data_IF_222384808585
#
_entry.id   IF_222384808585
#
_cell.length_a   1.000
_cell.length_b   1.000
_cell.length_c   1.000
_cell.angle_alpha   90.00
_cell.angle_beta   90.00
_cell.angle_gamma   90.00
#
_symmetry.space_group_name_H-M   'P 1'
#
loop_
_entity.id
_entity.type
_entity.pdbx_description
1 polymer ?
#
# COMPACT_ATOMS: atom_id res chain seq x y z
N UNK A 1 -53.40 0.47 38.68
CA UNK A 1 -52.82 -0.05 39.47
C UNK A 1 -51.39 -1.19 38.97
N UNK A 2 -50.78 -1.14 38.95
CA UNK A 2 -49.29 -1.65 38.52
C UNK A 2 -48.84 -2.88 37.33
N UNK A 3 -47.74 -2.03 36.42
CA UNK A 3 -47.12 -2.35 35.80
C UNK A 3 -45.58 -2.94 36.29
N UNK A 4 -44.94 -4.09 35.96
CA UNK A 4 -43.64 -4.69 36.83
C UNK A 4 -42.70 -3.93 36.39
N UNK A 5 -42.08 -3.38 37.55
CA UNK A 5 -40.44 -2.72 37.05
C UNK A 5 -39.50 -3.00 36.33
N UNK A 6 -38.99 -1.58 35.50
CA UNK A 6 -38.15 -1.57 34.83
C UNK A 6 -37.19 -1.73 35.65
N UNK A 7 -36.27 -2.57 35.63
CA UNK A 7 -34.84 -2.53 36.23
C UNK A 7 -34.06 -1.54 35.72
N UNK A 8 -33.53 -0.97 36.03
CA UNK A 8 -32.34 -0.21 35.70
C UNK A 8 -31.09 -0.65 34.85
N UNK A 9 -30.92 -1.34 33.89
CA UNK A 9 -29.54 -1.92 33.77
C UNK A 9 -28.77 -0.87 33.71
N UNK A 10 -27.32 -1.07 34.81
CA UNK A 10 -26.56 -0.06 34.87
C UNK A 10 -25.67 0.46 33.57
N UNK A 11 -25.11 1.34 33.10
CA UNK A 11 -24.69 2.05 32.54
C UNK A 11 -23.61 1.23 32.36
N UNK A 12 -22.84 0.86 31.57
CA UNK A 12 -21.23 0.38 31.21
C UNK A 12 -20.56 1.42 30.77
N UNK A 13 -19.89 2.29 32.02
CA UNK A 13 -18.91 2.83 32.56
C UNK A 13 -17.50 2.67 31.78
N UNK A 14 -17.15 3.28 30.55
CA UNK A 14 -15.99 3.12 30.15
C UNK A 14 -14.73 3.56 30.85
N UNK A 15 -14.45 2.61 31.99
CA UNK A 15 -13.35 2.85 32.83
C UNK A 15 -12.18 3.00 31.76
N UNK A 16 -11.16 3.90 31.48
CA UNK A 16 -9.79 3.71 31.23
C UNK A 16 -9.20 3.26 31.73
N UNK A 17 -8.70 2.29 31.23
CA UNK A 17 -7.46 1.43 32.29
C UNK A 17 -6.06 1.87 31.26
N UNK A 18 -5.65 2.79 32.28
CA UNK A 18 -4.19 3.19 32.60
C UNK A 18 -3.89 4.97 32.98
N UNK A 19 -4.68 5.23 34.15
CA UNK A 19 -4.03 5.96 35.24
C UNK A 19 -2.29 5.72 35.18
N UNK A 20 -1.62 6.57 34.29
CA UNK A 20 -0.08 6.40 35.07
C UNK A 20 -0.39 7.91 35.46
N UNK A 21 -0.46 7.54 36.74
CA UNK A 21 -0.49 8.69 37.90
C UNK A 21 0.94 9.32 37.99
N UNK A 22 0.71 10.61 37.04
CA UNK A 22 1.95 11.60 37.01
C UNK A 22 2.05 12.02 38.75
N UNK A 23 2.84 11.54 39.57
CA UNK A 23 3.36 11.74 40.58
C UNK A 23 3.55 13.60 40.52
N UNK A 24 2.79 13.93 41.09
CA UNK A 24 2.93 15.57 41.21
C UNK A 24 4.33 15.91 42.06
N UNK A 25 5.91 16.04 41.51
CA UNK A 25 7.03 16.33 42.51
C UNK A 25 6.26 17.61 42.80
N UNK A 26 7.00 17.82 44.14
CA UNK A 26 7.00 19.15 44.64
C UNK A 26 7.94 20.34 44.33
N UNK A 27 7.01 21.90 43.84
CA UNK A 27 7.53 22.87 43.74
C UNK A 27 9.29 23.46 44.23
N UNK A 28 10.17 22.62 43.82
CA UNK A 28 11.36 23.15 44.28
C UNK A 28 12.93 22.37 43.60
N UNK A 29 13.54 22.53 42.75
CA UNK A 29 14.86 22.02 42.12
C UNK A 29 14.95 22.53 40.58
N UNK A 30 14.87 24.11 40.79
CA UNK A 30 15.97 24.84 39.26
C UNK A 30 17.20 24.44 38.60
N UNK A 31 17.47 23.07 38.60
CA UNK A 31 18.54 22.38 37.28
C UNK A 31 18.54 20.99 37.02
N UNK A 32 17.53 21.06 35.60
CA UNK A 32 18.10 19.64 35.38
C UNK A 32 17.90 19.74 33.70
N UNK A 33 19.10 19.84 33.15
CA UNK A 33 19.58 19.90 31.78
C UNK A 33 18.11 19.55 30.57
N UNK A 34 17.94 20.31 29.71
CA UNK A 34 17.21 20.04 28.60
C UNK A 34 17.48 18.59 27.68
N UNK A 35 18.87 17.96 27.77
CA UNK A 35 18.71 16.66 27.39
C UNK A 35 18.35 15.60 28.58
N UNK A 36 17.70 15.95 29.50
CA UNK A 36 17.85 14.62 30.45
C UNK A 36 15.78 14.58 29.61
N UNK A 37 15.23 15.71 29.86
CA UNK A 37 13.34 15.67 29.25
C UNK A 37 13.50 15.05 27.71
N UNK A 38 14.28 15.52 27.50
CA UNK A 38 14.29 15.11 25.59
C UNK A 38 14.66 13.71 25.56
N UNK A 39 14.90 12.72 26.57
CA UNK A 39 15.89 11.58 26.56
C UNK A 39 14.79 10.58 27.52
N UNK A 40 14.01 10.83 28.47
CA UNK A 40 12.82 10.38 29.12
C UNK A 40 11.58 10.53 28.39
N UNK A 41 11.24 11.58 27.25
CA UNK A 41 10.17 11.74 25.74
C UNK A 41 10.64 10.91 25.40
N UNK A 42 11.75 10.54 24.54
CA UNK A 42 11.88 9.54 23.86
C UNK A 42 11.78 8.06 24.18
N UNK A 43 12.24 8.24 25.43
CA UNK A 43 12.31 6.47 26.19
C UNK A 43 10.53 6.55 26.30
N UNK A 44 9.93 7.18 26.68
CA UNK A 44 8.30 6.91 27.25
C UNK A 44 7.75 6.83 25.85
N UNK A 45 7.91 7.70 24.54
CA UNK A 45 7.29 7.31 23.43
C UNK A 45 7.88 5.84 22.69
N UNK A 46 9.16 5.38 22.78
CA UNK A 46 9.30 4.11 22.45
C UNK A 46 8.74 2.80 23.03
N UNK A 47 8.72 3.00 24.60
CA UNK A 47 7.84 2.28 25.61
C UNK A 47 6.50 1.76 25.23
N UNK A 48 6.09 3.38 24.73
CA UNK A 48 4.81 3.40 24.44
C UNK A 48 4.27 2.76 23.31
N UNK A 49 5.10 2.66 22.06
CA UNK A 49 5.65 2.06 21.01
C UNK A 49 5.69 1.19 20.84
N UNK A 50 6.38 0.21 21.93
CA UNK A 50 6.76 -1.04 22.03
C UNK A 50 5.45 -1.54 22.95
N UNK A 51 4.79 -1.04 23.81
CA UNK A 51 3.78 -1.85 24.35
C UNK A 51 2.40 -1.65 23.46
N UNK A 52 2.26 -0.56 22.66
CA UNK A 52 1.20 -0.43 21.80
C UNK A 52 1.30 -2.14 20.42
N UNK A 53 2.29 -2.27 20.67
CA UNK A 53 2.84 -3.07 19.02
C UNK A 53 2.39 -4.26 19.77
N UNK A 54 3.39 -4.81 21.30
CA UNK A 54 2.78 -6.04 21.94
C UNK A 54 1.60 -6.29 22.20
N UNK A 55 0.75 -5.26 22.05
CA UNK A 55 -0.66 -5.55 22.63
C UNK A 55 -1.83 -5.98 21.28
N UNK A 56 -1.00 -5.53 20.15
CA UNK A 56 -1.38 -5.90 19.21
C UNK A 56 -0.68 -6.91 18.37
N UNK A 57 0.17 -7.40 18.75
CA UNK A 57 0.92 -8.73 18.39
C UNK A 57 0.12 -9.38 19.08
N UNK A 58 -0.42 -9.58 20.47
CA UNK A 58 -1.02 -10.52 21.58
C UNK A 58 -2.36 -10.66 21.33
N UNK A 59 -2.99 -9.48 20.68
CA UNK A 59 -4.38 -9.43 19.91
C UNK A 59 -4.34 -10.44 18.59
N UNK A 60 -3.39 -10.72 17.62
CA UNK A 60 -3.03 -11.05 16.68
C UNK A 60 -2.57 -12.27 17.07
N UNK A 61 -2.60 -13.03 18.22
CA UNK A 61 -2.53 -14.46 18.53
C UNK A 61 -3.47 -15.54 18.75
N UNK A 62 -4.41 -15.40 17.94
CA UNK A 62 -5.01 -16.21 16.91
C UNK A 62 -3.97 -17.19 15.80
N UNK A 63 -3.01 -18.02 15.97
CA UNK A 63 -2.81 -18.77 15.20
C UNK A 63 -3.93 -18.64 14.13
N UNK A 64 -3.10 -17.85 12.70
CA UNK A 64 -4.19 -18.16 11.83
C UNK A 64 -3.20 -19.08 11.04
N UNK A 65 -3.86 -20.42 11.67
CA UNK A 65 -3.12 -21.34 10.50
C UNK A 65 -3.14 -20.91 9.04
N UNK A 66 -2.30 -21.17 8.74
CA UNK A 66 -1.71 -20.56 7.21
C UNK A 66 -2.92 -21.33 6.33
N UNK A 67 -4.05 -20.07 5.66
CA UNK A 67 -5.19 -21.23 4.98
C UNK A 67 -4.14 -22.25 4.30
N UNK A 68 -5.27 -23.74 4.44
CA UNK A 68 -4.51 -24.61 3.49
C UNK A 68 -4.38 -24.09 2.08
N UNK A 69 -3.65 -23.95 1.03
CA UNK A 69 -3.46 -23.57 0.09
C UNK A 69 -4.24 -24.54 -0.71
N UNK A 70 -5.45 -24.46 -1.46
CA UNK A 70 -5.53 -25.20 -2.28
C UNK A 70 -5.16 -25.79 -3.46
N UNK A 71 -5.22 -27.36 -3.40
CA UNK A 71 -4.75 -27.72 -4.78
C UNK A 71 -4.09 -26.78 -5.65
N UNK A 72 -3.07 -26.65 -6.21
CA UNK A 72 -2.63 -25.45 -7.27
C UNK A 72 -3.16 -26.30 -8.94
N UNK A 73 -4.32 -26.10 -9.23
CA UNK A 73 -4.48 -26.55 -10.96
C UNK A 73 -3.48 -26.41 -11.60
N UNK A 74 -3.71 -26.87 -12.44
CA UNK A 74 -2.73 -26.98 -13.71
C UNK A 74 -2.44 -26.72 -14.70
N UNK A 75 -3.96 -25.34 -14.92
CA UNK A 75 -4.58 -24.35 -15.78
C UNK A 75 -5.51 -23.35 -14.84
N UNK A 76 -5.11 -21.82 -15.46
CA UNK A 76 -5.83 -20.84 -15.19
C UNK A 76 -6.50 -20.06 -16.51
N UNK A 77 -7.25 -18.95 -16.22
CA UNK A 77 -7.77 -18.40 -17.27
C UNK A 77 -7.17 -17.31 -16.99
N UNK A 78 -6.70 -16.59 -16.29
CA UNK A 78 -5.86 -15.40 -15.98
C UNK A 78 -4.83 -15.71 -14.85
N UNK A 79 -3.88 -15.33 -15.19
CA UNK A 79 -2.57 -15.40 -14.29
C UNK A 79 -1.95 -13.83 -14.39
N UNK A 80 -1.71 -13.66 -12.59
CA UNK A 80 -1.50 -12.57 -12.16
C UNK A 80 -0.01 -12.39 -11.33
N UNK A 81 1.29 -11.81 -12.21
CA UNK A 81 2.53 -11.87 -11.59
C UNK A 81 2.50 -10.03 -10.59
N UNK A 82 2.50 -10.49 -9.19
CA UNK A 82 2.50 -9.36 -7.99
C UNK A 82 1.71 -9.04 -7.85
N UNK A 83 1.09 -9.45 -6.44
CA UNK A 83 0.06 -8.72 -5.33
C UNK A 83 0.53 -7.24 -5.42
N UNK A 84 1.14 -6.21 -5.65
CA UNK A 84 1.42 -5.20 -5.29
C UNK A 84 0.07 -4.40 -5.81
N UNK A 85 0.04 -3.22 -5.85
CA UNK A 85 -0.91 -1.85 -6.01
C UNK A 85 -1.70 -2.02 -7.49
N UNK A 86 -1.09 -2.40 -8.77
CA UNK A 86 -2.00 -2.95 -9.68
C UNK A 86 -2.79 -4.50 -9.44
N UNK A 87 -1.68 -4.86 -9.13
CA UNK A 87 -2.45 -6.49 -9.42
C UNK A 87 -3.41 -7.20 -8.09
N UNK A 88 -3.33 -6.40 -6.99
CA UNK A 88 -4.35 -6.46 -5.96
C UNK A 88 -5.86 -6.00 -6.82
N UNK A 89 -5.84 -4.89 -7.50
CA UNK A 89 -7.23 -4.44 -7.94
C UNK A 89 -7.22 -5.43 -9.03
N UNK A 90 -6.56 -5.93 -9.99
CA UNK A 90 -7.00 -6.83 -11.42
C UNK A 90 -7.51 -8.03 -10.74
N UNK A 91 -6.62 -8.49 -9.86
CA UNK A 91 -7.00 -10.10 -9.32
C UNK A 91 -8.90 -9.81 -8.60
N UNK A 92 -8.92 -8.92 -7.89
CA UNK A 92 -10.32 -8.32 -7.37
C UNK A 92 -11.42 -8.24 -8.65
N UNK A 93 -10.91 -7.10 -9.45
CA UNK A 93 -11.75 -7.28 -10.75
C UNK A 93 -12.38 -8.43 -11.79
N UNK A 94 -11.21 -9.03 -12.39
CA UNK A 94 -11.42 -10.38 -13.01
C UNK A 94 -12.00 -11.57 -12.15
N UNK A 95 -11.78 -11.47 -10.89
CA UNK A 95 -12.32 -12.69 -10.12
C UNK A 95 -13.80 -11.92 -9.58
N UNK A 96 -14.29 -10.90 -10.06
CA UNK A 96 -15.82 -10.82 -9.97
C UNK A 96 -16.47 -11.83 -10.70
N UNK A 97 -16.19 -12.03 -11.67
CA UNK A 97 -16.95 -12.60 -12.37
C UNK A 97 -16.52 -14.52 -12.14
N UNK A 98 -17.71 -15.30 -11.49
CA UNK A 98 -17.25 -16.63 -11.13
C UNK A 98 -16.58 -17.46 -12.35
N UNK A 99 -16.86 -17.21 -13.80
CA UNK A 99 -17.03 -18.19 -14.78
C UNK A 99 -15.22 -17.96 -14.95
N UNK A 100 -14.18 -16.79 -14.70
CA UNK A 100 -12.97 -16.59 -14.19
C UNK A 100 -11.96 -16.99 -13.68
N UNK A 101 -11.33 -18.48 -13.88
CA UNK A 101 -10.32 -18.77 -12.84
C UNK A 101 -8.95 -18.16 -12.85
N UNK A 102 -8.72 -17.08 -11.70
CA UNK A 102 -7.67 -16.23 -11.29
C UNK A 102 -6.38 -16.71 -10.02
N UNK A 103 -4.94 -16.94 -11.18
CA UNK A 103 -4.20 -17.08 -10.02
C UNK A 103 -3.38 -15.78 -9.78
N UNK A 104 -3.32 -15.33 -8.23
CA UNK A 104 -2.15 -14.19 -7.71
C UNK A 104 -1.34 -14.84 -7.39
N UNK A 105 0.03 -14.43 -8.30
CA UNK A 105 1.22 -15.08 -7.56
C UNK A 105 1.73 -13.81 -7.32
N UNK A 106 2.32 -13.83 -5.53
CA UNK A 106 3.20 -13.25 -4.98
C UNK A 106 4.60 -13.03 -4.55
N UNK A 107 5.71 -13.14 -4.27
CA UNK A 107 7.42 -13.25 -4.04
C UNK A 107 7.19 -13.21 -3.01
N UNK A 108 6.56 -12.29 -2.21
CA UNK A 108 6.41 -12.00 -0.67
C UNK A 108 5.99 -12.63 0.19
N UNK A 109 5.71 -12.50 1.60
CA UNK A 109 4.64 -13.01 2.09
C UNK A 109 3.74 -12.15 2.53
N UNK A 110 2.49 -12.15 3.53
CA UNK A 110 1.56 -11.45 4.13
C UNK A 110 2.00 -10.19 4.96
N UNK A 111 1.34 -9.15 5.21
CA UNK A 111 1.56 -7.70 6.05
C UNK A 111 1.97 -8.56 7.31
N UNK A 112 3.10 -7.78 7.79
CA UNK A 112 3.05 -7.83 9.07
C UNK A 112 2.57 -7.19 9.90
N UNK A 113 1.79 -7.02 11.62
CA UNK A 113 1.24 -5.73 12.39
C UNK A 113 1.60 -4.59 12.06
N UNK A 114 3.23 -4.53 12.04
CA UNK A 114 3.82 -3.34 12.06
C UNK A 114 3.80 -2.27 10.95
N UNK A 115 3.25 -3.40 9.85
CA UNK A 115 2.96 -2.71 8.58
C UNK A 115 1.59 -1.90 8.51
N UNK A 116 0.61 -1.94 9.51
CA UNK A 116 -0.78 -1.05 9.31
C UNK A 116 -0.48 0.02 9.98
N UNK A 117 0.64 0.13 11.00
CA UNK A 117 1.03 1.39 11.71
C UNK A 117 1.47 2.45 10.70
N UNK A 118 0.98 4.15 10.71
CA UNK A 118 1.27 4.65 9.91
C UNK A 118 2.52 5.57 10.04
N UNK A 119 2.48 5.54 11.36
CA UNK A 119 4.13 5.71 12.05
C UNK A 119 5.36 4.91 11.80
N UNK A 120 4.91 3.58 11.37
CA UNK A 120 6.41 3.04 11.06
C UNK A 120 6.75 3.24 9.98
N UNK A 121 5.86 3.63 8.51
CA UNK A 121 6.42 3.42 7.45
C UNK A 121 7.83 3.89 7.02
N UNK A 122 8.34 4.72 7.67
CA UNK A 122 10.00 5.25 7.45
C UNK A 122 10.67 4.06 7.87
N UNK A 123 10.20 3.39 8.57
CA UNK A 123 11.49 2.15 9.10
C UNK A 123 11.23 0.78 8.56
N UNK A 124 9.59 0.32 8.59
CA UNK A 124 8.74 -0.79 8.23
C UNK A 124 9.52 -1.65 6.98
N UNK A 125 10.79 -1.82 6.25
CA UNK A 125 11.55 -1.77 5.66
C UNK A 125 12.53 -3.04 6.12
N UNK A 126 12.59 -4.18 5.73
CA UNK A 126 13.81 -5.01 6.02
C UNK A 126 13.75 -6.13 4.90
N UNK A 127 15.12 -7.74 5.46
CA UNK A 127 15.17 -8.18 4.20
C UNK A 127 13.74 -9.09 3.85
N UNK A 128 12.70 -8.88 4.60
CA UNK A 128 11.71 -9.83 4.42
C UNK A 128 10.86 -9.20 3.43
N UNK A 129 10.50 -8.28 3.14
CA UNK A 129 9.46 -7.36 2.78
C UNK A 129 10.06 -6.33 1.79
N UNK A 130 11.58 -6.52 2.09
CA UNK A 130 12.11 -5.71 0.73
C UNK A 130 12.81 -6.51 0.01
N UNK A 131 12.97 -6.18 -1.53
CA UNK A 131 14.00 -6.97 -2.56
C UNK A 131 15.10 -6.29 -2.31
N UNK A 132 15.55 -4.79 -1.63
CA UNK A 132 16.83 -4.65 -1.68
C UNK A 132 17.83 -3.90 -2.27
N UNK A 133 16.70 -3.46 -3.49
CA UNK A 133 17.63 -3.01 -4.56
C UNK A 133 18.37 -1.54 -4.32
N UNK A 134 19.33 -1.33 -5.40
CA UNK A 134 20.18 -0.53 -5.31
C UNK A 134 20.16 0.25 -7.00
N UNK A 135 20.46 1.55 -7.11
CA UNK A 135 20.56 2.03 -8.73
C UNK A 135 21.86 1.79 -8.77
N UNK A 136 22.84 1.80 -9.83
CA UNK A 136 24.40 1.91 -10.03
C UNK A 136 24.42 3.43 -9.44
N UNK A 137 25.94 3.89 -9.27
CA UNK A 137 26.87 4.46 -8.84
C UNK A 137 26.10 6.03 -10.34
N UNK A 138 25.15 6.86 -9.78
CA UNK A 138 25.26 7.93 -9.89
C UNK A 138 25.93 9.27 -9.78
N UNK A 139 27.13 9.44 -10.88
CA UNK A 139 27.83 10.40 -10.66
C UNK A 139 27.48 11.55 -10.79
N UNK A 140 26.07 12.27 -10.96
CA UNK A 140 25.92 13.54 -10.92
C UNK A 140 24.91 13.70 -9.37
N UNK A 141 24.69 13.43 -8.98
CA UNK A 141 24.19 13.21 -7.31
C UNK A 141 25.17 12.34 -6.18
N UNK A 142 24.13 12.06 -5.44
CA UNK A 142 24.62 11.34 -4.29
C UNK A 142 26.19 11.51 -3.60
N UNK A 143 26.84 12.54 -3.85
CA UNK A 143 28.12 12.39 -3.70
C UNK A 143 28.78 12.51 -2.04
N UNK A 144 27.26 12.76 -1.22
CA UNK A 144 27.27 12.50 0.48
C UNK A 144 27.29 11.31 0.59
N UNK A 145 27.42 10.30 -0.31
CA UNK A 145 26.78 8.94 -0.42
C UNK A 145 28.05 7.89 -0.50
N UNK A 146 29.15 7.10 0.06
CA UNK A 146 30.09 6.25 0.00
C UNK A 146 30.44 5.55 -1.33
N UNK A 147 28.72 5.22 -1.55
CA UNK A 147 28.70 4.16 -2.95
C UNK A 147 28.24 5.24 -3.93
N UNK A 148 28.11 6.22 -3.79
CA UNK A 148 26.76 6.93 -5.22
C UNK A 148 25.59 6.27 -5.25
N UNK A 149 25.59 5.49 -4.62
CA UNK A 149 23.84 4.32 -4.64
C UNK A 149 23.01 4.74 -3.86
N UNK A 150 21.62 4.98 -4.96
CA UNK A 150 20.19 4.83 -3.89
C UNK A 150 20.16 3.90 -3.98
N UNK A 151 19.38 3.92 -2.64
CA UNK A 151 18.04 2.44 -2.23
C UNK A 151 17.32 2.82 -3.03
N UNK A 152 16.27 1.97 -4.07
CA UNK A 152 15.25 2.13 -4.51
C UNK A 152 14.01 1.42 -4.02
N UNK A 153 12.94 1.58 -3.16
CA UNK A 153 12.40 1.42 -2.99
C UNK A 153 11.02 0.16 -2.93
N UNK A 154 11.51 -0.76 -3.99
CA UNK A 154 10.54 -1.68 -4.42
C UNK A 154 10.43 -2.88 -3.16
N UNK A 155 8.85 -3.48 -3.06
CA UNK A 155 8.74 -4.06 -2.11
C UNK A 155 8.25 -5.30 -2.39
N UNK A 156 8.32 -6.43 -1.46
CA UNK A 156 8.16 -8.16 -1.21
C UNK A 156 7.10 -8.99 -0.89
N UNK A 157 6.10 -8.22 -0.15
CA UNK A 157 4.84 -8.02 0.43
C UNK A 157 3.43 -7.86 -0.37
N UNK A 158 2.53 -8.89 0.29
CA UNK A 158 1.14 -8.23 -0.20
C UNK A 158 0.42 -7.23 0.19
N UNK A 159 0.68 -6.77 -0.93
CA UNK A 159 -0.10 -5.44 -1.53
C UNK A 159 1.16 -4.26 -1.92
N UNK A 160 2.73 -5.04 -2.05
CA UNK A 160 3.48 -4.88 -2.32
C UNK A 160 3.82 -3.23 -1.85
N UNK A 161 4.70 -2.00 -2.68
CA UNK A 161 5.22 -0.68 -1.99
C UNK A 161 3.75 -0.22 -1.52
N UNK A 162 2.52 -0.20 -1.95
CA UNK A 162 1.32 0.48 -0.89
C UNK A 162 1.48 -0.17 -0.13
N UNK A 163 1.76 -1.32 0.57
CA UNK A 163 1.79 -1.63 2.11
C UNK A 163 3.41 -0.85 3.06
N UNK A 164 3.70 -0.66 1.94
CA UNK A 164 4.96 0.59 2.56
C UNK A 164 5.19 1.72 2.84
N UNK A 165 4.05 2.20 1.36
CA UNK A 165 4.29 4.21 1.01
C UNK A 165 4.54 4.65 1.97
N UNK A 166 3.80 6.24 1.68
CA UNK A 166 3.56 7.28 2.95
C UNK A 166 2.11 7.26 3.12
N UNK A 167 1.11 6.27 2.42
CA UNK A 167 0.09 6.88 2.58
C UNK A 167 -0.48 7.76 1.48
N UNK A 168 0.08 9.05 1.23
CA UNK A 168 0.18 10.12 0.72
C UNK A 168 -0.91 9.71 -0.79
N UNK A 169 -1.82 10.00 -0.54
CA UNK A 169 -3.39 9.67 -1.81
C UNK A 169 -3.40 10.98 -3.16
N UNK A 170 -2.88 11.10 -3.83
CA UNK A 170 -2.08 12.03 -4.90
C UNK A 170 -2.92 11.37 -6.14
N UNK A 171 -3.14 11.77 -7.17
CA UNK A 171 -3.72 11.55 -8.59
C UNK A 171 -3.12 11.78 -9.62
N UNK A 172 -2.59 12.62 -9.48
CA UNK A 172 -1.70 13.14 -10.56
C UNK A 172 -2.50 15.16 -11.33
N UNK A 173 -1.51 15.42 -12.12
CA UNK A 173 -2.41 16.72 -12.71
C UNK A 173 -2.96 15.85 -14.19
N UNK A 174 -4.25 16.56 -14.44
CA UNK A 174 -4.95 16.49 -15.85
C UNK A 174 -4.04 16.16 -16.84
N UNK A 175 -3.00 17.36 -17.13
CA UNK A 175 -2.05 17.49 -18.26
C UNK A 175 -1.09 15.94 -18.47
N UNK A 176 -1.21 15.06 -17.36
CA UNK A 176 -0.09 14.39 -17.43
C UNK A 176 -0.94 12.84 -18.06
N UNK A 177 -1.83 12.96 -17.83
CA UNK A 177 -2.84 11.81 -18.45
C UNK A 177 -3.32 12.01 -19.65
N UNK A 178 -3.82 13.51 -20.07
CA UNK A 178 -3.87 14.21 -21.19
C UNK A 178 -2.38 14.00 -21.90
N UNK A 179 -1.68 14.35 -22.16
CA UNK A 179 -0.13 14.10 -22.34
C UNK A 179 0.11 12.39 -22.83
N UNK A 180 -0.03 11.31 -21.81
CA UNK A 180 -0.67 9.94 -22.55
C UNK A 180 -1.19 9.97 -23.52
N UNK A 181 -2.65 10.28 -23.92
CA UNK A 181 -2.95 10.20 -25.10
C UNK A 181 -2.70 10.77 -26.39
N UNK A 182 -2.19 12.38 -25.84
CA UNK A 182 -1.91 12.65 -27.08
C UNK A 182 -0.27 12.87 -27.88
N UNK A 183 0.28 12.44 -26.98
CA UNK A 183 2.13 12.01 -26.98
C UNK A 183 2.18 10.11 -26.98
N UNK A 184 1.42 9.79 -26.79
CA UNK A 184 1.96 8.05 -26.28
C UNK A 184 0.88 7.28 -27.22
N UNK A 185 -0.10 7.93 -27.68
CA UNK A 185 -1.01 7.56 -28.54
C UNK A 185 -2.24 6.05 -27.54
N UNK A 186 -1.96 6.76 -26.11
CA UNK A 186 -2.79 5.56 -25.13
C UNK A 186 -4.30 5.98 -24.62
N UNK A 187 -4.85 6.01 -26.26
CA UNK A 187 -6.45 5.78 -26.61
C UNK A 187 -7.48 5.73 -24.96
N UNK A 188 -7.98 6.43 -24.74
CA UNK A 188 -9.04 6.57 -23.10
C UNK A 188 -8.18 6.61 -21.90
N UNK A 189 -7.38 7.39 -22.31
CA UNK A 189 -6.20 7.27 -20.98
C UNK A 189 -5.85 8.91 -20.96
N UNK A 190 -6.66 9.72 -21.15
CA UNK A 190 -6.94 11.21 -21.11
C UNK A 190 -7.62 11.69 -19.85
N UNK A 191 -7.51 12.45 -18.92
CA UNK A 191 -8.02 12.87 -17.60
C UNK A 191 -9.17 12.60 -17.47
N UNK A 192 -10.12 12.83 -17.91
CA UNK A 192 -11.79 13.13 -17.77
C UNK A 192 -11.94 11.50 -17.94
N UNK A 193 -11.49 10.37 -18.85
CA UNK A 193 -11.73 8.68 -18.85
C UNK A 193 -11.13 8.08 -17.73
N UNK A 194 -10.11 8.39 -16.96
CA UNK A 194 -9.27 8.32 -16.09
C UNK A 194 -9.69 8.52 -14.74
N UNK A 195 -10.43 9.96 -14.37
CA UNK A 195 -10.98 10.24 -13.71
C UNK A 195 -12.58 9.35 -13.03
N UNK A 196 -13.09 8.73 -14.13
CA UNK A 196 -14.28 7.77 -13.38
C UNK A 196 -13.47 6.38 -12.76
N UNK A 197 -12.46 5.73 -13.21
CA UNK A 197 -11.81 4.97 -12.18
C UNK A 197 -10.70 5.18 -11.01
N UNK A 198 -10.55 6.85 -11.05
CA UNK A 198 -10.31 7.44 -9.67
C UNK A 198 -11.65 7.50 -8.47
N UNK A 199 -12.75 7.71 -9.40
CA UNK A 199 -13.98 7.96 -8.22
C UNK A 199 -14.55 6.97 -7.99
N UNK A 200 -14.31 5.01 -9.16
CA UNK A 200 -14.29 3.88 -8.58
C UNK A 200 -13.98 3.24 -7.46
N UNK A 201 -12.60 3.44 -7.32
CA UNK A 201 -11.65 3.08 -6.29
C UNK A 201 -11.98 3.92 -4.94
N UNK A 202 -11.95 5.29 -5.15
CA UNK A 202 -11.97 5.81 -3.93
C UNK A 202 -13.82 5.97 -3.13
N UNK A 203 -13.09 6.04 -1.66
CA UNK A 203 -14.04 6.30 -0.70
C UNK A 203 -14.05 7.40 0.15
N UNK A 204 -14.21 8.82 -0.33
CA UNK A 204 -13.56 10.03 -0.24
C UNK A 204 -14.58 10.48 1.22
N UNK A 205 -14.33 10.56 2.29
CA UNK A 205 -14.67 11.20 3.42
C UNK A 205 -14.44 12.45 4.05
N UNK A 206 -13.88 13.15 3.86
CA UNK A 206 -13.18 14.50 4.01
C UNK A 206 -14.34 15.00 3.46
N UNK A 207 -14.81 16.11 5.20
CA UNK A 207 -16.06 17.18 4.50
C UNK A 207 -15.55 18.66 4.49
N UNK A 208 -14.07 18.77 4.74
CA UNK A 208 -13.78 20.12 4.44
C UNK A 208 -13.02 20.35 2.94
N UNK A 209 -13.57 20.14 2.40
CA UNK A 209 -13.99 20.56 0.92
C UNK A 209 -14.78 21.06 0.01
N UNK A 210 -14.73 22.10 -0.83
CA UNK A 210 -15.70 23.13 -1.70
C UNK A 210 -16.83 21.96 -1.75
N UNK A 211 -18.01 22.55 -2.31
CA UNK A 211 -19.07 21.87 -3.27
C UNK A 211 -18.66 21.32 -4.45
N UNK A 212 -18.07 22.56 -5.34
CA UNK A 212 -17.33 22.09 -7.02
C UNK A 212 -16.13 20.73 -6.57
N UNK A 213 -15.45 21.11 -5.61
CA UNK A 213 -14.46 19.98 -5.44
C UNK A 213 -14.52 18.31 -5.45
N UNK A 214 -15.82 18.45 -4.55
CA UNK A 214 -16.60 16.81 -4.08
C UNK A 214 -16.94 15.94 -5.60
N UNK A 215 -16.85 17.20 -6.93
CA UNK A 215 -17.66 16.29 -7.78
C UNK A 215 -16.48 15.48 -8.22
N UNK A 216 -14.81 15.94 -7.80
CA UNK A 216 -13.71 14.99 -8.57
C UNK A 216 -14.04 13.71 -8.11
N UNK A 217 -14.52 13.52 -6.89
CA UNK A 217 -14.89 12.50 -5.52
C UNK A 217 -15.57 11.30 -5.77
N UNK A 218 -14.81 10.68 -5.38
CA UNK A 218 -16.15 9.13 -5.67
C UNK A 218 -16.09 8.53 -4.29
N UNK A 219 -17.49 8.22 -4.00
CA UNK A 219 -18.20 7.79 -3.03
C UNK A 219 -18.47 5.68 -2.58
N UNK A 220 -18.11 4.94 -2.10
CA UNK A 220 -18.19 3.75 -1.71
C UNK A 220 -17.00 3.21 -2.76
N UNK A 221 -15.88 3.26 -2.86
CA UNK A 221 -15.08 2.23 -3.85
C UNK A 221 -14.35 1.68 -2.08
N UNK A 222 -13.26 1.00 -3.06
CA UNK A 222 -12.46 -0.31 -1.81
C UNK A 222 -11.60 0.73 -1.02
N UNK A 223 -11.00 2.17 -1.37
CA UNK A 223 -10.12 2.80 -1.11
C UNK A 223 -10.26 3.36 0.09
N UNK A 224 -9.99 3.58 1.28
CA UNK A 224 -10.73 5.16 2.15
C UNK A 224 -10.10 5.94 1.69
N UNK A 225 -10.43 7.41 1.66
CA UNK A 225 -9.72 8.38 1.73
C UNK A 225 -10.01 9.75 2.57
N UNK A 226 -8.90 9.94 3.36
CA UNK A 226 -9.26 11.05 4.53
C UNK A 226 -7.91 11.64 4.89
N UNK A 227 -8.26 12.60 5.77
CA UNK A 227 -6.78 13.45 6.29
C UNK A 227 -6.11 12.64 7.41
N UNK A 228 -5.47 12.52 8.05
CA UNK A 228 -4.55 12.13 9.21
C UNK A 228 -5.22 11.84 10.76
N UNK A 229 -5.36 10.99 11.22
CA UNK A 229 -6.20 11.63 12.44
C UNK A 229 -5.77 12.03 13.34
N UNK A 230 -4.04 12.54 12.96
CA UNK A 230 -3.48 13.45 14.28
C UNK A 230 -2.39 14.38 13.36
N UNK A 231 -2.49 15.62 13.62
CA UNK A 231 -2.03 16.70 13.39
C UNK A 231 -0.72 17.24 14.40
N UNK A 232 0.12 17.56 13.80
CA UNK A 232 1.66 18.32 14.60
C UNK A 232 1.04 19.69 14.44
N UNK A 233 1.40 20.55 16.13
CA UNK A 233 1.91 22.07 15.41
C UNK A 233 2.11 22.24 14.50
N UNK A 234 3.52 22.18 13.82
CA UNK A 234 4.22 22.08 12.80
C UNK A 234 3.38 22.23 11.50
N UNK A 235 2.75 21.19 11.36
CA UNK A 235 1.77 21.23 10.50
C UNK A 235 0.32 22.81 10.06
N UNK A 236 0.16 23.06 11.16
CA UNK A 236 -0.81 24.64 11.37
C UNK A 236 0.00 26.08 11.13
N UNK A 237 1.39 25.38 11.64
CA UNK A 237 2.34 26.80 11.48
C UNK A 237 2.88 26.94 10.02
N UNK A 238 2.95 25.32 9.66
CA UNK A 238 2.88 25.53 7.98
C UNK A 238 1.71 26.28 6.98
N UNK A 239 0.49 25.67 7.20
CA UNK A 239 -0.19 26.10 6.67
C UNK A 239 -0.75 27.40 6.63
N UNK A 240 -0.63 28.28 7.60
CA UNK A 240 -0.57 29.43 8.30
C UNK A 240 0.06 30.03 7.66
N UNK A 241 1.56 29.98 7.29
CA UNK A 241 2.81 30.00 5.80
C UNK A 241 2.13 30.62 5.16
N UNK A 242 1.52 29.46 4.46
CA UNK A 242 0.94 29.20 3.12
C UNK A 242 0.17 30.50 2.75
N UNK A 243 -0.91 30.52 3.80
CA UNK A 243 -1.57 31.72 3.98
C UNK A 243 -1.57 32.82 3.78
N UNK A 244 -0.34 33.46 4.74
CA UNK A 244 -0.03 34.35 4.78
C UNK A 244 0.83 35.10 3.43
N UNK A 245 1.52 33.97 2.85
CA UNK A 245 2.35 34.06 1.75
C UNK A 245 1.32 33.81 0.57
N UNK A 246 0.12 34.23 0.88
CA UNK A 246 -0.91 34.39 -0.62
C UNK A 246 -0.91 33.10 -1.51
N UNK A 247 -1.02 31.72 -0.87
CA UNK A 247 -1.11 30.68 -1.58
C UNK A 247 -2.68 30.19 -1.02
N UNK A 248 -3.64 29.64 -2.14
CA UNK A 248 -5.20 29.38 -1.76
C UNK A 248 -5.03 28.31 -1.33
N UNK A 249 -5.96 27.83 0.16
CA UNK A 249 -6.26 26.55 0.41
C UNK A 249 -6.74 25.50 -0.67
N UNK A 250 -6.47 24.72 -1.33
CA UNK A 250 -7.07 23.71 -1.91
C UNK A 250 -7.75 22.35 -1.58
N UNK A 251 -8.32 21.57 -2.87
CA UNK A 251 -8.36 20.29 -2.67
C UNK A 251 -7.42 19.66 -4.12
N UNK A 252 -6.18 18.83 -3.90
CA UNK A 252 -5.00 19.23 -4.76
C UNK A 252 -5.44 17.65 -5.81
N UNK A 253 -6.34 17.05 -5.61
CA UNK A 253 -7.14 16.52 -6.45
C UNK A 253 -8.70 16.51 -6.97
N UNK A 254 -8.80 17.79 -6.28
CA UNK A 254 -10.16 18.61 -7.19
C UNK A 254 -10.11 19.47 -8.40
N UNK A 255 -10.50 20.55 -8.56
CA UNK A 255 -10.54 21.33 -9.95
C UNK A 255 -8.80 22.05 -9.56
N UNK A 256 -8.57 22.49 -8.30
CA UNK A 256 -7.22 23.07 -8.51
C UNK A 256 -6.10 22.47 -8.05
N UNK A 257 -4.89 22.70 -8.60
CA UNK A 257 -3.62 21.10 -8.46
C UNK A 257 -2.32 22.55 -7.92
N UNK A 258 -2.83 24.10 -7.69
CA UNK A 258 -1.99 24.63 -7.07
C UNK A 258 -2.32 25.30 -6.05
N UNK A 259 -1.38 25.58 -4.66
CA UNK A 259 -2.03 25.61 -3.54
C UNK A 259 -1.23 25.47 -2.69
N UNK A 260 -2.03 25.14 -1.38
CA UNK A 260 -1.65 23.93 0.03
C UNK A 260 -2.87 23.53 -0.01
N UNK A 261 -2.78 22.15 0.87
CA UNK A 261 -3.83 21.47 1.63
C UNK A 261 -2.65 20.87 2.49
N UNK A 262 -4.10 19.95 3.29
CA UNK A 262 -3.79 18.79 4.03
C UNK A 262 -3.33 17.74 3.53
N UNK A 263 -2.65 16.92 3.47
CA UNK A 263 -2.41 15.61 2.93
C UNK A 263 -3.54 14.64 3.13
N UNK A 264 -4.29 14.57 1.59
CA UNK A 264 -5.40 13.10 2.16
C UNK A 264 -4.21 12.04 1.90
N UNK A 265 -4.83 10.85 2.67
CA UNK A 265 -4.40 9.81 2.90
C UNK A 265 -5.45 8.79 3.18
N UNK A 266 -4.59 7.39 2.35
CA UNK A 266 -5.48 6.01 2.35
C UNK A 266 -5.35 5.56 3.45
N UNK A 267 -6.38 6.12 4.99
CA UNK A 267 -5.88 5.85 5.82
C UNK A 267 -7.63 5.97 6.41
N UNK A 268 -7.96 4.85 7.40
CA UNK A 268 -8.94 4.67 8.64
C UNK A 268 -9.00 4.46 9.58
N UNK A 269 -9.77 4.81 10.20
CA UNK A 269 -9.62 3.92 12.61
C UNK A 269 -8.18 4.15 12.67
N UNK A 270 -7.52 5.01 12.34
CA UNK A 270 -6.17 4.92 12.87
C UNK A 270 -4.78 4.05 11.98
N UNK A 271 -5.12 3.69 11.50
CA UNK A 271 -4.68 2.42 10.26
C UNK A 271 -4.15 2.32 8.76
N UNK A 272 -3.01 2.25 8.37
CA UNK A 272 -3.05 2.41 6.74
C UNK A 272 -4.23 0.93 5.62
N UNK A 273 -4.53 1.59 5.24
CA UNK A 273 -4.98 0.81 4.13
C UNK A 273 -4.76 0.64 2.97
N UNK A 274 -4.11 -0.50 2.76
CA UNK A 274 -3.14 -0.50 1.58
C UNK A 274 -4.04 -1.52 0.52
N UNK A 275 -3.08 -1.67 -0.69
CA UNK A 275 -3.59 -2.35 -2.26
C UNK A 275 -4.60 -3.53 -1.60
N UNK A 276 -3.61 -4.49 -0.64
CA UNK A 276 -4.30 -5.44 -0.36
C UNK A 276 -5.53 -6.20 1.00
N UNK A 277 -5.00 -4.88 1.96
CA UNK A 277 -6.22 -4.85 2.58
C UNK A 277 -7.85 -4.12 2.08
N UNK A 278 -7.64 -3.47 1.09
CA UNK A 278 -8.56 -2.57 0.29
C UNK A 278 -9.55 -3.64 -1.14
N UNK A 279 -8.48 -3.94 -1.72
CA UNK A 279 -8.98 -5.03 -2.81
C UNK A 279 -9.22 -6.73 -2.45
N UNK A 280 -8.02 -7.30 -1.74
CA UNK A 280 -7.54 -8.59 -1.02
C UNK A 280 -8.16 -8.89 0.05
N UNK A 281 -9.26 -8.55 0.87
CA UNK A 281 -9.78 -8.11 1.52
C UNK A 281 -10.66 -10.30 1.65
N UNK A 282 -11.22 -10.38 3.26
CA UNK A 282 -11.60 -11.58 3.39
C UNK A 282 -12.47 -12.24 2.63
N UNK A 283 -13.41 -11.35 2.36
CA UNK A 283 -14.48 -11.36 1.10
C UNK A 283 -14.21 -11.76 0.19
N UNK A 284 -13.18 -11.23 -0.45
CA UNK A 284 -12.51 -11.31 -1.74
C UNK A 284 -11.55 -12.51 -1.46
N UNK A 285 -10.86 -13.16 -0.73
CA UNK A 285 -10.46 -14.09 -0.46
C UNK A 285 -11.04 -15.14 -0.51
N UNK A 286 -11.76 -15.44 0.10
CA UNK A 286 -12.78 -16.40 0.05
C UNK A 286 -13.70 -16.91 -1.64
N UNK A 287 -13.42 -16.16 -2.56
CA UNK A 287 -14.03 -16.26 -3.35
C UNK A 287 -12.88 -17.86 -4.02
N UNK A 288 -13.90 -18.70 -4.17
CA UNK A 288 -13.80 -19.93 -5.00
C UNK A 288 -12.82 -20.40 -6.47
N UNK A 289 -13.23 -18.81 -7.21
CA UNK A 289 -12.50 -19.08 -8.22
C UNK A 289 -11.17 -18.35 -8.07
N UNK A 290 -10.56 -17.43 -6.92
CA UNK A 290 -9.41 -16.87 -7.13
C UNK A 290 -8.20 -17.34 -5.80
N UNK A 291 -7.40 -17.81 -6.52
CA UNK A 291 -6.38 -18.75 -5.98
C UNK A 291 -5.03 -17.53 -5.93
N UNK A 292 -5.17 -17.47 -4.65
CA UNK A 292 -3.46 -16.26 -3.95
C UNK A 292 -2.34 -17.46 -3.40
N UNK A 293 -1.14 -16.83 -4.10
CA UNK A 293 -0.08 -17.50 -3.57
C UNK A 293 0.70 -16.73 -3.12
N UNK A 294 1.19 -16.50 -1.94
CA UNK A 294 2.41 -15.94 -1.66
C UNK A 294 3.90 -16.92 -1.49
N UNK A 295 4.76 -16.31 -1.33
CA UNK A 295 6.31 -16.71 -1.39
C UNK A 295 5.94 -17.57 -2.68
N UNK A 296 5.71 -16.96 -3.64
CA UNK A 296 5.96 -17.87 -5.48
C UNK A 296 6.33 -16.89 -6.26
N UNK A 297 7.62 -16.73 -6.26
CA UNK A 297 8.56 -16.24 -7.20
C UNK A 297 8.38 -16.80 -8.81
N UNK A 298 7.44 -15.55 -9.80
CA UNK A 298 7.31 -16.35 -11.39
C UNK A 298 9.07 -15.45 -11.54
N UNK A 299 9.45 -16.86 -12.81
CA UNK A 299 10.79 -16.78 -13.03
C UNK A 299 10.61 -16.79 -13.98
N UNK A 300 9.93 -17.02 -15.02
CA UNK A 300 9.82 -16.99 -16.74
C UNK A 300 8.36 -17.16 -16.72
N UNK A 301 7.87 -16.57 -18.37
CA UNK A 301 6.65 -16.55 -18.91
C UNK A 301 6.87 -17.93 -20.01
N UNK A 302 5.71 -18.50 -20.38
CA UNK A 302 5.80 -19.53 -21.15
C UNK A 302 5.35 -19.27 -22.37
N UNK A 303 5.87 -19.20 -23.86
CA UNK A 303 5.22 -18.79 -24.61
C UNK A 303 5.27 -19.99 -25.64
N UNK A 304 4.28 -20.40 -26.86
CA UNK A 304 4.46 -20.84 -28.03
C UNK A 304 4.15 -19.57 -29.09
N UNK A 305 5.58 -19.34 -29.95
CA UNK A 305 5.30 -18.75 -30.64
C UNK A 305 5.07 -16.92 -29.89
N UNK A 306 4.32 -16.13 -30.46
CA UNK A 306 3.80 -14.81 -29.98
C UNK A 306 2.99 -15.38 -28.95
N UNK A 307 2.47 -16.06 -28.57
CA UNK A 307 1.12 -16.49 -27.28
C UNK A 307 1.58 -16.89 -26.52
N UNK A 308 1.54 -16.27 -24.84
CA UNK A 308 1.60 -16.57 -23.59
C UNK A 308 0.87 -17.63 -23.12
N UNK A 309 1.50 -19.02 -22.57
CA UNK A 309 1.05 -20.25 -22.31
C UNK A 309 1.12 -20.69 -20.92
N UNK A 310 1.87 -19.94 -20.15
CA UNK A 310 2.04 -19.99 -18.64
C UNK A 310 3.17 -19.07 -18.14
N UNK A 311 3.57 -19.61 -16.87
CA UNK A 311 4.50 -19.03 -15.88
C UNK A 311 5.38 -20.49 -15.48
N UNK A 312 6.40 -20.00 -15.24
CA UNK A 312 7.25 -20.87 -14.04
C UNK A 312 7.56 -20.28 -13.02
N UNK A 313 7.60 -20.60 -11.76
CA UNK A 313 7.42 -19.49 -10.59
C UNK A 313 8.13 -20.63 -9.56
N UNK A 314 8.93 -20.41 -8.76
CA UNK A 314 9.34 -20.92 -7.75
C UNK A 314 8.79 -20.78 -6.63
N UNK A 315 8.49 -22.04 -5.72
CA UNK A 315 8.23 -22.13 -4.43
C UNK A 315 8.53 -23.01 -3.85
N UNK A 316 9.21 -22.53 -2.55
CA UNK A 316 9.49 -23.87 -1.21
C UNK A 316 10.59 -23.82 -1.69
N UNK A 317 11.34 -23.45 -2.83
CA UNK A 317 12.82 -23.96 -3.37
C UNK A 317 12.48 -25.13 -4.48
N UNK A 318 10.84 -24.87 -5.23
CA UNK A 318 10.68 -26.41 -6.22
C UNK A 318 10.36 -25.16 -7.53
N UNK A 319 10.80 -25.89 -8.40
CA UNK A 319 9.93 -25.00 -9.45
C UNK A 319 8.52 -25.96 -10.10
N UNK A 320 7.72 -25.04 -9.87
CA UNK A 320 5.97 -25.16 -10.58
C UNK A 320 5.91 -24.20 -11.96
N UNK A 321 5.36 -25.27 -12.88
CA UNK A 321 4.79 -24.97 -13.95
C UNK A 321 2.79 -25.17 -13.83
N UNK A 322 2.72 -23.97 -14.43
CA UNK A 322 1.11 -23.70 -14.31
C UNK A 322 0.76 -22.86 -15.53
N UNK A 323 -0.57 -23.26 -16.42
CA UNK A 323 -0.64 -22.57 -17.89
C UNK A 323 -1.82 -21.92 -17.99
N UNK A 324 -1.75 -21.24 -18.53
CA UNK A 324 -2.74 -19.91 -18.92
C UNK A 324 -3.73 -20.19 -20.31
N UNK A 325 -4.96 -19.94 -19.79
CA UNK A 325 -6.17 -20.34 -21.36
C UNK A 325 -5.90 -18.52 -22.11
N UNK A 326 -5.66 -17.56 -21.07
CA UNK A 326 -6.12 -16.13 -21.62
C UNK A 326 -5.30 -15.46 -21.78
N UNK A 327 -4.55 -14.99 -20.56
CA UNK A 327 -4.02 -13.91 -20.40
C UNK A 327 -3.03 -14.54 -19.13
N UNK A 328 -1.76 -13.54 -19.34
CA UNK A 328 -0.44 -13.62 -18.25
C UNK A 328 -1.25 -11.95 -18.12
N UNK A 329 -0.77 -11.70 -17.01
CA UNK A 329 -0.69 -9.69 -16.55
C UNK A 329 0.29 -9.66 -15.26
N UNK A 330 0.99 -8.72 -16.35
CA UNK A 330 2.44 -8.03 -15.43
C UNK A 330 2.07 -7.03 -14.24
N UNK A 331 1.92 -7.35 -13.36
CA UNK A 331 2.10 -6.92 -11.92
C UNK A 331 3.08 -6.68 -11.11
N UNK A 332 4.80 -7.17 -11.44
CA UNK A 332 5.61 -6.67 -10.72
C UNK A 332 6.38 -5.82 -10.80
N UNK A 333 5.68 -4.70 -11.12
CA UNK A 333 6.06 -3.16 -10.69
C UNK A 333 6.97 -2.74 -12.24
N UNK A 334 7.80 -1.72 -11.85
CA UNK A 334 8.47 -0.68 -13.13
C UNK A 334 9.88 -1.24 -12.76
N UNK A 335 10.53 -2.19 -11.92
CA UNK A 335 11.76 -3.27 -11.86
C UNK A 335 11.00 -4.17 -12.37
N UNK A 336 10.16 -4.99 -11.62
CA UNK A 336 10.05 -6.25 -12.15
C UNK A 336 9.25 -7.08 -13.24
N UNK A 337 8.71 -6.42 -13.48
CA UNK A 337 8.12 -6.41 -15.01
C UNK A 337 8.78 -6.41 -15.88
N UNK A 338 9.59 -5.50 -16.13
CA UNK A 338 10.63 -5.56 -17.40
C UNK A 338 11.89 -6.29 -16.94
N UNK A 339 12.07 -6.78 -15.96
CA UNK A 339 13.46 -7.57 -15.88
C UNK A 339 12.55 -9.22 -16.47
N UNK A 340 11.44 -9.50 -15.69
CA UNK A 340 10.62 -10.43 -15.95
C UNK A 340 10.52 -10.90 -17.69
N UNK A 341 10.17 -9.78 -18.36
CA UNK A 341 10.45 -9.85 -19.68
C UNK A 341 11.70 -9.90 -20.40
N UNK A 342 12.64 -10.09 -20.00
CA UNK A 342 13.86 -10.17 -20.36
C UNK A 342 14.36 -11.60 -20.25
N UNK A 343 13.82 -11.94 -19.15
CA UNK A 343 14.04 -13.42 -18.26
C UNK A 343 13.49 -14.63 -19.38
N UNK A 344 12.15 -13.91 -19.90
CA UNK A 344 11.47 -14.65 -20.73
C UNK A 344 11.56 -14.49 -22.20
N UNK A 345 12.94 -14.09 -22.62
CA UNK A 345 13.29 -13.64 -24.20
C UNK A 345 12.62 -12.71 -24.76
N UNK A 346 12.19 -11.74 -24.02
CA UNK A 346 11.94 -10.48 -24.67
C UNK A 346 12.47 -9.10 -24.06
N UNK A 347 13.28 -8.57 -24.96
CA UNK A 347 14.08 -7.12 -24.62
C UNK A 347 14.86 -7.33 -25.31
N UNK A 348 15.87 -5.96 -25.51
CA UNK A 348 16.72 -5.88 -26.27
C UNK A 348 17.90 -6.67 -26.89
N UNK A 349 18.17 -7.22 -27.69
CA UNK A 349 18.81 -8.32 -28.37
C UNK A 349 19.89 -7.93 -27.48
N UNK A 350 21.00 -7.46 -27.37
CA UNK A 350 22.41 -7.25 -26.89
C UNK A 350 22.46 -7.27 -25.16
N UNK A 351 21.65 -7.26 -24.49
CA UNK A 351 21.03 -7.93 -22.96
C UNK A 351 20.75 -8.96 -23.25
N UNK A 352 20.47 -10.12 -23.96
CA UNK A 352 19.87 -11.23 -23.81
C UNK A 352 20.41 -11.71 -24.39
N UNK A 353 21.66 -11.49 -25.23
CA UNK A 353 22.69 -12.42 -25.62
C UNK A 353 23.85 -12.19 -24.41
N UNK A 354 23.83 -11.02 -23.85
CA UNK A 354 24.80 -11.03 -22.37
C UNK A 354 24.73 -11.56 -21.15
N UNK A 355 23.41 -12.12 -21.09
CA UNK A 355 23.09 -13.11 -20.50
C UNK A 355 22.84 -14.79 -20.87
N UNK A 356 23.14 -14.93 -21.83
CA UNK A 356 22.59 -15.92 -22.62
C UNK A 356 21.26 -16.70 -22.41
N UNK A 357 20.31 -15.85 -22.63
CA UNK A 357 18.73 -15.69 -22.74
C UNK A 357 17.91 -16.20 -24.03
N UNK A 358 17.65 -16.66 -24.79
CA UNK A 358 16.81 -16.67 -26.42
C UNK A 358 15.90 -15.71 -26.20
N UNK A 359 15.84 -15.48 -27.57
CA UNK A 359 14.70 -14.36 -27.80
C UNK A 359 13.17 -15.07 -28.01
#
# INVERSE_FOLDING_TARGET
>A
DSLPNCGTVPALEWRPICACSFAAFPPGSSNRSPVYNAVMIWTGATLSAILASLSFCQASQTPLQPPTQPPLPTEYDYIIVGAGTAGSVVANRLSQNPDNKVLLLEAGGEMTPDLYVPYSAPFAANENNSWGCETTPQYCFLSSHPSRRGTYNSRKVMGGTGSLNSMNYVRGNPKDFNKWEEEYNATGWKYNDVLTYFKQIENFNISDVSQEDKRYHGYGGETPVNYPGYYTDLSYVFLNACTEANYKKIDYNGKHHTGYSRVESNTAYGIRWGPSSCFLNNTVRARTNLHIFTKSMVIRILFENTKATGVIFTKDGKNETVRVKREVILCAGAIGSPKLLMLSGIGPQHELDRHRIDP
#
